data_IF_326454942329
#
_entry.id   IF_326454942329
#
_cell.length_a   1.000
_cell.length_b   1.000
_cell.length_c   1.000
_cell.angle_alpha   90.00
_cell.angle_beta   90.00
_cell.angle_gamma   90.00
#
_symmetry.space_group_name_H-M   'P 1'
#
loop_
_entity.id
_entity.type
_entity.pdbx_description
1 polymer ?
#
# COMPACT_ATOMS: atom_id res chain seq x y z
N UNK A 1 -10.66 28.46 -4.44
CA UNK A 1 -8.99 27.68 -4.26
C UNK A 1 -9.57 26.00 -4.11
N UNK A 2 -8.82 25.49 -5.08
CA UNK A 2 -9.38 23.82 -5.20
C UNK A 2 -8.44 23.47 -4.38
N UNK A 3 -8.95 23.04 -2.76
CA UNK A 3 -7.88 22.21 -2.00
C UNK A 3 -7.70 21.10 -2.75
N UNK A 4 -6.64 20.86 -3.20
CA UNK A 4 -5.95 19.48 -3.79
C UNK A 4 -5.74 18.58 -2.56
N UNK A 5 -6.76 17.82 -2.17
CA UNK A 5 -6.57 16.17 -1.06
C UNK A 5 -5.29 15.69 -1.45
N UNK A 6 -3.87 15.87 -1.56
CA UNK A 6 -2.67 14.57 -1.35
C UNK A 6 -2.68 13.67 0.30
N UNK A 7 -3.15 12.46 -0.41
CA UNK A 7 -3.23 11.12 0.43
C UNK A 7 -2.10 10.95 0.88
N UNK A 8 -1.50 11.45 1.68
CA UNK A 8 -0.10 10.43 1.84
C UNK A 8 -0.48 8.99 2.44
N UNK A 9 -0.86 7.99 1.78
CA UNK A 9 -0.85 6.49 2.35
C UNK A 9 0.09 6.41 3.08
N UNK A 10 -0.20 6.29 3.91
CA UNK A 10 0.15 6.25 5.23
C UNK A 10 1.17 5.50 5.73
N UNK A 11 2.52 5.88 5.48
CA UNK A 11 3.49 5.03 5.71
C UNK A 11 3.72 5.97 7.19
N UNK A 12 3.43 5.44 8.20
CA UNK A 12 3.80 5.69 9.62
C UNK A 12 5.68 5.48 9.43
N UNK A 13 5.86 6.51 9.34
CA UNK A 13 7.66 6.60 9.33
C UNK A 13 7.73 6.72 11.44
N UNK A 14 8.28 5.85 12.04
CA UNK A 14 8.56 5.93 13.14
C UNK A 14 10.29 6.69 12.70
N UNK A 15 10.43 7.71 13.48
CA UNK A 15 11.71 8.39 13.07
C UNK A 15 12.63 7.78 14.22
N UNK A 16 13.83 7.13 13.55
CA UNK A 16 14.75 6.90 14.51
C UNK A 16 15.44 5.65 13.52
N UNK A 17 16.21 5.89 12.99
CA UNK A 17 17.57 5.26 12.41
C UNK A 17 17.90 3.93 11.74
N UNK A 18 18.60 3.34 10.99
CA UNK A 18 18.63 2.49 10.23
C UNK A 18 17.28 0.83 10.71
N UNK A 19 17.56 0.51 9.21
CA UNK A 19 16.09 -0.42 9.02
C UNK A 19 14.72 -0.75 9.43
N UNK A 20 13.70 -0.41 8.19
CA UNK A 20 12.49 -0.75 9.07
C UNK A 20 12.57 -1.45 9.71
N UNK A 21 12.64 -1.47 11.25
CA UNK A 21 12.17 -2.19 11.91
C UNK A 21 11.18 -1.30 12.91
N UNK A 22 10.13 -1.80 13.21
CA UNK A 22 9.30 -1.21 14.67
C UNK A 22 10.25 -0.83 15.67
N UNK A 23 9.58 0.31 16.01
CA UNK A 23 10.45 0.86 17.06
C UNK A 23 10.70 -0.20 18.63
N UNK A 24 12.03 -0.59 19.00
CA UNK A 24 11.69 -1.91 19.79
C UNK A 24 10.99 -2.95 19.93
N UNK A 25 10.71 -3.58 18.45
CA UNK A 25 10.12 -4.94 18.50
C UNK A 25 8.40 -4.75 18.92
N UNK A 26 7.68 -3.43 19.11
CA UNK A 26 6.64 -2.83 19.12
C UNK A 26 5.60 -2.19 18.73
N UNK A 27 4.47 -3.70 18.15
CA UNK A 27 3.34 -3.01 17.36
C UNK A 27 2.62 -1.95 17.62
N UNK A 28 2.23 -1.28 16.78
CA UNK A 28 0.90 -0.34 17.06
C UNK A 28 -0.42 -0.48 15.98
N UNK A 29 -1.22 -1.27 16.71
CA UNK A 29 -3.03 -1.05 15.88
C UNK A 29 -3.86 -0.46 16.72
N UNK A 30 -4.69 0.38 15.61
CA UNK A 30 -5.60 1.22 16.06
C UNK A 30 -7.15 0.53 15.19
N UNK A 31 -7.50 0.34 16.18
CA UNK A 31 -9.13 -0.38 15.67
C UNK A 31 -10.49 0.60 16.26
N UNK A 32 -11.11 0.33 15.46
CA UNK A 32 -12.29 1.20 14.91
C UNK A 32 -13.74 0.20 15.64
N UNK A 33 -14.69 0.28 16.83
CA UNK A 33 -15.81 -0.26 16.32
C UNK A 33 -16.71 0.52 15.71
N UNK A 34 -17.41 -0.71 14.73
CA UNK A 34 -18.65 0.24 13.66
C UNK A 34 -19.23 -1.24 12.99
N UNK A 35 -19.94 -0.88 12.12
CA UNK A 35 -20.59 -2.15 11.36
C UNK A 35 -19.81 -2.04 10.22
N UNK A 36 -18.39 -2.02 10.32
CA UNK A 36 -17.58 -2.58 9.38
C UNK A 36 -16.61 -3.50 9.42
N UNK A 37 -17.43 -4.61 8.25
CA UNK A 37 -16.58 -5.95 7.93
C UNK A 37 -15.01 -5.73 7.67
N UNK A 38 -13.93 -6.06 8.56
CA UNK A 38 -12.77 -6.22 8.50
C UNK A 38 -12.42 -7.84 8.66
N UNK A 39 -11.29 -8.06 8.19
CA UNK A 39 -10.49 -9.41 8.48
C UNK A 39 -9.31 -9.50 7.66
N UNK A 40 -8.25 -10.19 8.53
CA UNK A 40 -6.59 -10.05 8.03
C UNK A 40 -6.24 -11.65 8.39
N UNK A 41 -5.08 -11.69 8.06
CA UNK A 41 -4.39 -12.88 8.14
C UNK A 41 -3.23 -12.42 7.61
N UNK A 42 -2.26 -13.33 8.23
CA UNK A 42 -0.29 -12.81 8.16
C UNK A 42 -0.12 -14.83 8.18
N UNK A 43 1.13 -14.58 6.92
CA UNK A 43 1.80 -15.70 6.80
C UNK A 43 3.36 -15.18 6.32
N UNK A 44 4.31 -16.15 6.32
CA UNK A 44 5.85 -15.95 5.97
C UNK A 44 5.65 -16.16 4.51
N UNK A 45 4.69 -16.34 3.67
CA UNK A 45 4.54 -16.39 2.21
C UNK A 45 3.56 -15.14 1.77
N UNK A 46 3.22 -14.35 0.90
CA UNK A 46 2.23 -14.15 0.74
C UNK A 46 1.39 -14.39 0.11
N UNK A 47 0.14 -14.03 1.23
CA UNK A 47 -1.31 -14.83 1.21
C UNK A 47 -2.04 -14.99 0.52
N UNK A 48 -1.69 -15.47 -0.89
CA UNK A 48 -2.69 -15.28 -2.21
C UNK A 48 -3.57 -15.85 -2.05
N UNK A 49 -4.05 -16.64 -1.41
CA UNK A 49 -5.07 -17.53 -1.14
C UNK A 49 -6.32 -17.31 -0.36
N UNK A 50 -5.68 -16.63 0.52
CA UNK A 50 -6.79 -15.50 2.17
C UNK A 50 -7.49 -14.50 1.04
N UNK A 51 -6.14 -13.85 -0.55
CA UNK A 51 -6.75 -12.98 -0.92
C UNK A 51 -7.37 -12.73 -1.91
N UNK A 52 -7.61 -14.19 -2.79
CA UNK A 52 -8.63 -14.34 -3.68
C UNK A 52 -9.84 -14.84 -2.46
N UNK A 53 -9.96 -15.57 -1.47
CA UNK A 53 -11.46 -15.88 -0.82
C UNK A 53 -12.01 -14.57 -0.32
N UNK A 54 -11.07 -13.21 -0.25
CA UNK A 54 -11.49 -11.86 -0.12
C UNK A 54 -12.28 -11.43 -0.89
N UNK A 55 -11.68 -11.72 -2.12
CA UNK A 55 -12.13 -10.48 -3.17
C UNK A 55 -13.63 -11.22 -3.52
N UNK A 56 -13.37 -12.65 -3.47
CA UNK A 56 -14.46 -13.37 -3.91
C UNK A 56 -16.27 -13.03 -3.31
N UNK A 57 -15.56 -12.35 -1.83
CA UNK A 57 -16.50 -12.37 -1.06
C UNK A 57 -17.05 -10.95 -1.11
N UNK A 58 -15.94 -10.01 -1.76
CA UNK A 58 -16.12 -8.46 -2.26
C UNK A 58 -15.62 -7.73 -1.13
N UNK A 59 -14.55 -8.51 -0.43
CA UNK A 59 -13.78 -7.78 0.39
C UNK A 59 -12.35 -7.28 -0.18
N UNK A 60 -11.95 -6.37 -0.05
CA UNK A 60 -10.22 -5.81 -0.84
C UNK A 60 -9.52 -5.07 0.30
N UNK A 61 -7.96 -5.77 0.17
CA UNK A 61 -6.79 -5.16 0.54
C UNK A 61 -6.93 -3.69 0.97
N UNK A 62 -6.85 -3.45 2.11
CA UNK A 62 -7.23 -1.93 2.72
C UNK A 62 -6.02 -1.29 3.11
N UNK A 63 -5.07 -2.71 3.57
CA UNK A 63 -3.70 -2.77 4.79
C UNK A 63 -3.17 -3.90 4.31
N UNK A 64 -1.55 -3.50 4.26
CA UNK A 64 -0.38 -4.49 4.13
C UNK A 64 1.06 -4.40 4.61
N UNK A 65 1.23 -4.83 5.36
CA UNK A 65 2.65 -4.63 5.33
C UNK A 65 3.54 -6.25 5.62
N UNK A 66 5.07 -5.93 5.88
CA UNK A 66 5.87 -6.78 5.71
C UNK A 66 6.58 -6.92 7.37
N UNK A 67 6.73 -7.61 8.65
CA UNK A 67 7.58 -7.69 9.61
C UNK A 67 7.88 -8.68 10.14
N UNK A 68 8.72 -9.03 11.10
CA UNK A 68 9.03 -10.33 11.88
C UNK A 68 9.15 -11.57 10.73
N UNK A 69 9.05 -11.38 9.74
CA UNK A 69 9.31 -12.79 9.14
C UNK A 69 8.33 -12.54 7.90
N UNK A 70 7.11 -12.05 8.71
CA UNK A 70 5.64 -12.40 8.05
C UNK A 70 5.30 -11.17 7.04
N UNK A 71 4.17 -11.46 6.40
CA UNK A 71 3.07 -10.57 5.46
C UNK A 71 1.90 -10.41 6.30
N UNK A 72 1.31 -9.09 6.54
CA UNK A 72 0.42 -9.04 7.47
C UNK A 72 -0.71 -8.68 6.28
N UNK A 73 -1.39 -9.08 5.79
CA UNK A 73 -2.72 -8.07 4.80
C UNK A 73 -4.18 -7.87 6.03
N UNK A 74 -4.86 -7.25 5.58
CA UNK A 74 -5.75 -6.51 5.94
C UNK A 74 -6.80 -6.31 5.21
N UNK A 75 -8.39 -6.98 4.73
CA UNK A 75 -9.42 -6.76 4.01
C UNK A 75 -10.57 -5.95 4.75
N UNK A 76 -10.86 -5.25 4.04
CA UNK A 76 -12.57 -4.83 4.50
C UNK A 76 -13.28 -4.76 3.17
N UNK A 77 -14.70 -4.53 3.27
CA UNK A 77 -15.73 -3.84 2.53
C UNK A 77 -15.47 -2.61 2.24
N UNK A 78 -15.28 -2.14 1.34
CA UNK A 78 -14.77 -0.77 0.13
C UNK A 78 -15.35 -0.60 -1.15
N UNK A 79 -15.44 0.61 -1.09
CA UNK A 79 -16.34 1.09 -2.49
C UNK A 79 -15.38 0.40 -3.95
N UNK A 80 -14.31 -0.68 -3.83
CA UNK A 80 -13.37 -0.76 -4.51
C UNK A 80 -13.98 -1.72 -5.25
N UNK A 81 -14.03 -1.39 -7.00
CA UNK A 81 -14.58 -2.52 -7.77
C UNK A 81 -13.92 -3.69 -8.37
N UNK A 82 -12.32 -3.55 -8.20
CA UNK A 82 -11.54 -4.51 -8.90
C UNK A 82 -10.23 -3.97 -7.99
N UNK A 83 -9.51 -5.43 -7.93
CA UNK A 83 -8.09 -5.13 -7.13
C UNK A 83 -7.20 -5.93 -8.04
N UNK A 84 -5.91 -5.70 -8.08
CA UNK A 84 -4.91 -6.38 -9.02
C UNK A 84 -3.46 -5.95 -8.12
N UNK A 85 -2.60 -7.77 -7.82
CA UNK A 85 -1.12 -7.12 -6.90
C UNK A 85 -0.39 -7.17 -8.23
N UNK A 86 0.89 -6.63 -8.10
CA UNK A 86 2.11 -7.41 -8.43
C UNK A 86 3.25 -7.57 -7.16
N UNK A 87 3.90 -8.84 -7.06
CA UNK A 87 4.81 -9.17 -6.57
C UNK A 87 6.13 -9.83 -7.12
N UNK A 88 7.16 -8.89 -7.06
CA UNK A 88 8.35 -9.10 -7.84
C UNK A 88 9.66 -8.61 -6.93
N UNK A 89 10.40 -9.02 -7.21
CA UNK A 89 12.27 -8.26 -6.84
C UNK A 89 12.59 -7.07 -7.54
N UNK A 90 11.98 -7.08 -9.23
CA UNK A 90 12.26 -6.12 -9.64
C UNK A 90 10.97 -4.90 -9.64
N UNK A 91 11.60 -3.48 -9.31
CA UNK A 91 10.45 -2.49 -9.31
C UNK A 91 9.43 -2.45 -10.31
N UNK A 92 8.18 -2.31 -9.66
CA UNK A 92 6.82 -2.40 -10.51
C UNK A 92 6.74 -0.92 -12.14
N UNK A 93 7.39 -0.53 -12.12
CA UNK A 93 7.80 0.47 -12.90
C UNK A 93 6.45 0.15 -14.05
N UNK A 94 6.81 -0.49 -15.28
CA UNK A 94 6.58 -0.88 -15.99
C UNK A 94 4.73 -1.26 -16.23
N UNK A 95 4.23 -1.82 -14.77
CA UNK A 95 3.06 -2.79 -14.29
C UNK A 95 2.53 -1.65 -13.32
N UNK A 96 2.94 -1.09 -13.06
CA UNK A 96 1.66 0.34 -12.48
C UNK A 96 1.67 1.15 -13.72
N UNK A 97 2.83 1.35 -14.66
CA UNK A 97 1.84 2.80 -15.32
C UNK A 97 0.89 1.98 -16.58
N UNK A 98 1.11 0.55 -17.15
CA UNK A 98 0.02 -0.06 -17.41
C UNK A 98 -1.60 -0.41 -16.78
N UNK A 99 -1.20 -0.33 -15.15
CA UNK A 99 -2.78 -0.70 -14.47
C UNK A 99 -2.71 0.96 -14.57
N UNK A 100 -2.53 1.87 -14.24
CA UNK A 100 -3.04 3.24 -14.35
C UNK A 100 -3.61 3.54 -15.59
N UNK A 101 -3.43 3.32 -16.81
CA UNK A 101 -3.92 3.04 -18.35
C UNK A 101 -5.50 2.25 -18.27
N UNK A 102 -5.38 1.36 -17.37
CA UNK A 102 -6.59 0.12 -17.13
C UNK A 102 -7.52 1.09 -15.72
N UNK A 103 -7.07 2.00 -15.68
CA UNK A 103 -8.07 2.56 -14.52
C UNK A 103 -8.09 1.83 -13.32
N UNK A 104 -6.37 1.67 -12.69
CA UNK A 104 -6.49 1.14 -11.73
C UNK A 104 -5.94 2.43 -10.65
N UNK A 105 -5.89 2.45 -9.48
CA UNK A 105 -5.20 3.76 -8.56
C UNK A 105 -4.24 2.58 -7.71
N UNK A 106 -2.87 3.36 -7.07
CA UNK A 106 -2.37 2.51 -6.35
C UNK A 106 -2.39 3.26 -4.77
N UNK A 107 -3.54 1.63 -4.10
CA UNK A 107 -4.08 1.92 -3.22
C UNK A 107 -2.99 1.31 -2.09
N UNK A 108 -1.81 0.71 -2.00
CA UNK A 108 -1.11 0.42 -1.22
C UNK A 108 0.10 -0.50 -1.66
N UNK A 109 1.43 -0.43 -1.16
CA UNK A 109 2.89 -0.60 -1.33
C UNK A 109 4.02 -0.81 -0.23
N UNK A 110 4.07 -1.89 -0.13
CA UNK A 110 5.09 -2.67 0.66
C UNK A 110 6.49 -3.38 0.29
N UNK A 111 7.34 -3.19 0.83
CA UNK A 111 8.45 -4.10 0.58
C UNK A 111 8.90 -5.03 1.53
N UNK A 112 9.19 -5.81 1.37
CA UNK A 112 9.78 -7.08 2.61
C UNK A 112 10.19 -8.34 1.60
N UNK A 113 10.40 -9.34 2.35
CA UNK A 113 11.16 -10.95 2.22
C UNK A 113 11.50 -10.21 0.56
N UNK A 114 12.53 -9.17 0.36
CA UNK A 114 13.05 -9.20 -0.59
C UNK A 114 12.47 -9.02 -1.93
N UNK A 115 11.36 -8.33 -1.60
CA UNK A 115 9.85 -8.19 -2.68
C UNK A 115 9.06 -7.18 -2.92
N UNK A 116 9.09 -6.39 -4.04
CA UNK A 116 8.32 -5.33 -3.95
C UNK A 116 6.62 -6.00 -3.95
N UNK A 117 5.64 -5.92 -3.49
CA UNK A 117 4.13 -5.87 -3.10
C UNK A 117 3.38 -4.70 -3.46
N UNK A 118 2.99 -4.37 -4.78
CA UNK A 118 2.30 -2.98 -4.95
C UNK A 118 0.75 -4.09 -5.41
N UNK A 119 -0.27 -3.27 -4.71
CA UNK A 119 -1.84 -2.79 -4.68
C UNK A 119 -2.23 -1.74 -5.72
N UNK A 120 -2.95 -2.05 -6.80
CA UNK A 120 -4.17 -1.23 -7.03
C UNK A 120 -4.94 -1.62 -7.16
N UNK A 121 -5.94 -0.50 -7.22
CA UNK A 121 -7.66 -0.63 -7.00
C UNK A 121 -8.48 0.34 -7.90
N UNK A 122 -9.44 -0.42 -8.71
CA UNK A 122 -10.66 0.65 -9.35
C UNK A 122 -11.38 1.25 -8.09
N UNK A 123 -11.85 2.53 -8.32
CA UNK A 123 -12.78 3.01 -7.46
C UNK A 123 -12.22 3.59 -6.05
N UNK A 124 -10.71 3.78 -6.22
CA UNK A 124 -10.64 4.12 -5.20
C UNK A 124 -10.51 5.55 -4.87
N UNK A 125 -11.07 6.51 -5.91
CA UNK A 125 -11.36 7.70 -5.79
C UNK A 125 -10.40 8.85 -6.03
N UNK A 126 -9.21 8.47 -6.10
CA UNK A 126 -7.67 8.83 -6.40
C UNK A 126 -7.77 9.29 -7.82
N UNK A 127 -7.01 10.42 -8.28
CA UNK A 127 -6.29 10.96 -9.20
C UNK A 127 -5.24 11.81 -9.01
N UNK A 128 -4.52 11.64 -10.77
CA UNK A 128 -3.29 12.30 -10.65
C UNK A 128 -1.97 12.06 -9.55
N UNK A 129 -2.18 10.48 -9.54
CA UNK A 129 -1.35 10.15 -8.54
C UNK A 129 0.89 10.19 -9.34
N UNK A 130 1.62 10.24 -8.47
CA UNK A 130 3.04 10.20 -8.77
C UNK A 130 3.40 9.40 -8.36
N UNK A 131 4.15 8.68 -8.85
CA UNK A 131 5.11 7.28 -8.23
C UNK A 131 6.27 7.52 -8.36
N UNK A 132 7.30 6.73 -7.70
CA UNK A 132 8.45 6.65 -8.07
C UNK A 132 9.63 5.76 -6.59
N UNK A 133 10.80 5.44 -6.81
CA UNK A 133 11.62 5.14 -6.12
C UNK A 133 12.85 6.54 -5.72
N UNK A 134 13.32 6.67 -4.34
CA UNK A 134 14.47 7.56 -4.31
C UNK A 134 15.44 6.83 -3.70
N UNK A 135 16.38 6.85 -4.28
CA UNK A 135 17.92 6.48 -3.45
C UNK A 135 18.22 7.15 -2.17
N UNK A 136 17.48 8.32 -2.07
CA UNK A 136 18.23 8.86 -0.68
C UNK A 136 17.03 9.76 -0.27
N UNK A 137 17.03 10.13 1.22
CA UNK A 137 16.01 10.48 1.76
C UNK A 137 15.24 12.57 1.27
N UNK A 138 16.76 12.81 1.37
CA UNK A 138 16.63 14.17 -0.20
C UNK A 138 15.75 14.07 -0.96
N UNK A 139 16.11 12.91 -2.19
CA UNK A 139 15.38 12.93 -3.29
C UNK A 139 13.96 12.38 -3.37
N UNK A 140 13.40 11.67 -2.05
CA UNK A 140 12.47 11.57 -1.92
C UNK A 140 11.57 13.26 -1.70
N UNK A 141 12.09 13.77 -0.73
CA UNK A 141 11.71 15.41 -0.40
C UNK A 141 12.11 16.28 -1.76
N UNK A 142 12.87 16.48 -2.53
CA UNK A 142 12.68 17.09 -3.81
C UNK A 142 11.50 16.35 -4.65
N UNK A 143 11.36 15.12 -4.87
CA UNK A 143 10.46 14.68 -5.41
C UNK A 143 8.99 15.21 -5.12
N UNK A 144 8.66 15.16 -3.44
CA UNK A 144 7.28 15.74 -3.54
C UNK A 144 7.23 17.16 -3.93
N UNK A 145 8.41 18.08 -3.43
CA UNK A 145 7.99 19.43 -3.18
C UNK A 145 8.23 19.51 -5.11
N UNK A 146 8.24 18.90 -5.94
CA UNK A 146 8.64 19.06 -7.44
C UNK A 146 6.87 19.28 -7.64
N UNK A 147 6.49 18.07 -7.21
CA UNK A 147 4.74 17.68 -7.71
C UNK A 147 3.99 18.32 -7.07
N UNK A 148 3.77 19.16 -5.66
CA UNK A 148 3.05 20.36 -4.95
C UNK A 148 3.57 21.18 -5.32
N UNK A 149 4.34 21.67 -6.15
CA UNK A 149 4.33 23.02 -7.02
C UNK A 149 3.84 23.18 -8.25
N UNK A 150 3.65 22.42 -8.56
CA UNK A 150 2.71 22.30 -9.86
C UNK A 150 1.45 22.54 -9.89
#
# INVERSE_FOLDING_TARGET
MKTKLFLILSIFFLFGLTKAQTQNNTWCAVLMEGSYSQTYDNSPEFPKTFIKTQWDKGQYITDLTYGNGEWYVVTSSTAYTQQAYFKDKKFPGDWVEKKWKEGFDITKVAYGSNVWVVIMSKGAGLTNESWGKRGSFKGIKEFILGKWND
#
